data_IF_247348180767
#
_entry.id   IF_247348180767
#
_cell.length_a   1.000
_cell.length_b   1.000
_cell.length_c   1.000
_cell.angle_alpha   90.00
_cell.angle_beta   90.00
_cell.angle_gamma   90.00
#
_symmetry.space_group_name_H-M   'P 1'
#
loop_
_entity.id
_entity.type
_entity.pdbx_description
1 polymer ?
#
# COMPACT_ATOMS: atom_id res chain seq x y z
N UNK A 1 37.37 -17.78 -5.84
CA UNK A 1 35.91 -18.00 -5.19
C UNK A 1 35.62 -16.12 -5.70
N UNK A 2 34.40 -15.75 -6.22
CA UNK A 2 34.06 -14.58 -6.45
C UNK A 2 34.38 -13.29 -5.42
N UNK A 3 34.96 -12.37 -6.01
CA UNK A 3 35.64 -11.62 -4.84
C UNK A 3 34.33 -10.63 -3.88
N UNK A 4 32.95 -10.53 -5.45
CA UNK A 4 31.94 -9.37 -4.54
C UNK A 4 30.81 -10.29 -5.20
N UNK A 5 29.88 -10.80 -3.96
CA UNK A 5 28.44 -10.96 -4.12
C UNK A 5 27.57 -10.02 -4.10
N UNK A 6 27.20 -9.42 -5.15
CA UNK A 6 26.37 -8.72 -5.95
C UNK A 6 25.33 -9.38 -6.51
N UNK A 7 23.87 -8.38 -5.21
CA UNK A 7 22.88 -9.36 -6.46
C UNK A 7 22.72 -9.17 -7.72
N UNK A 8 22.09 -9.84 -8.59
CA UNK A 8 21.85 -9.86 -10.41
C UNK A 8 21.56 -8.94 -10.91
N UNK A 9 19.95 -8.94 -9.38
CA UNK A 9 18.94 -7.78 -10.06
C UNK A 9 20.08 -6.13 -9.92
N UNK A 10 20.78 -5.76 -9.46
CA UNK A 10 21.23 -4.30 -9.16
C UNK A 10 22.12 -4.08 -10.29
N UNK A 11 22.43 -5.30 -11.40
CA UNK A 11 23.66 -5.62 -12.02
C UNK A 11 22.47 -5.03 -13.69
N UNK A 12 21.53 -5.33 -13.89
CA UNK A 12 20.84 -5.44 -15.13
C UNK A 12 19.76 -4.88 -14.90
N UNK A 13 19.50 -3.65 -16.56
CA UNK A 13 18.02 -2.95 -16.03
C UNK A 13 17.04 -4.11 -16.47
N UNK A 14 15.87 -3.49 -16.07
CA UNK A 14 14.27 -4.56 -16.44
C UNK A 14 14.45 -4.53 -17.60
N UNK A 15 13.54 -5.81 -17.97
CA UNK A 15 13.26 -6.18 -19.43
C UNK A 15 12.40 -5.15 -19.65
N UNK A 16 11.43 -4.57 -18.78
CA UNK A 16 10.27 -3.30 -19.08
C UNK A 16 11.39 -2.00 -19.99
N UNK A 17 12.13 -1.84 -18.89
CA UNK A 17 13.48 -0.70 -19.09
C UNK A 17 13.95 -0.57 -20.45
N UNK A 18 14.17 -1.90 -20.62
CA UNK A 18 14.77 -1.83 -22.03
C UNK A 18 14.06 -1.75 -23.33
N UNK A 19 12.93 -2.50 -23.08
CA UNK A 19 11.96 -2.51 -24.18
C UNK A 19 11.19 -1.35 -24.24
N UNK A 20 11.25 -0.28 -23.41
CA UNK A 20 10.61 0.54 -23.48
C UNK A 20 8.41 0.53 -22.79
N UNK A 21 8.32 -0.08 -21.96
CA UNK A 21 6.95 -0.84 -21.87
C UNK A 21 6.50 0.59 -21.14
N UNK A 22 4.96 0.95 -21.80
CA UNK A 22 5.14 2.25 -21.78
C UNK A 22 4.49 2.88 -20.01
N UNK A 23 4.07 2.04 -19.34
CA UNK A 23 4.26 2.19 -18.01
C UNK A 23 5.34 2.13 -16.99
N UNK A 24 6.49 2.12 -17.78
CA UNK A 24 7.65 2.45 -16.56
C UNK A 24 8.54 3.53 -17.39
N UNK A 25 8.21 3.88 -18.17
CA UNK A 25 8.77 4.85 -19.43
C UNK A 25 8.59 6.54 -18.98
N UNK A 26 6.92 6.53 -18.25
CA UNK A 26 5.91 7.80 -17.83
C UNK A 26 6.84 7.95 -16.36
N UNK A 27 6.76 6.98 -15.32
CA UNK A 27 6.73 7.48 -13.96
C UNK A 27 7.75 8.01 -13.64
N UNK A 28 8.41 8.94 -12.84
CA UNK A 28 9.30 9.52 -12.53
C UNK A 28 9.85 8.83 -10.77
N UNK A 29 9.10 7.96 -11.04
CA UNK A 29 9.78 7.20 -9.44
C UNK A 29 9.43 5.54 -10.12
N UNK A 30 9.86 4.31 -9.43
CA UNK A 30 9.91 3.20 -9.43
C UNK A 30 8.80 2.50 -8.60
N UNK A 31 8.12 1.48 -9.13
CA UNK A 31 6.96 0.96 -8.69
C UNK A 31 7.32 0.27 -7.28
N UNK A 32 8.97 0.28 -7.18
CA UNK A 32 9.30 -0.24 -5.72
C UNK A 32 9.37 0.49 -4.58
N UNK A 33 9.29 1.83 -4.93
CA UNK A 33 9.14 3.45 -4.10
C UNK A 33 8.34 3.72 -3.45
N UNK A 34 7.37 3.18 -4.68
CA UNK A 34 5.68 3.32 -4.77
C UNK A 34 5.05 2.00 -3.58
N UNK A 35 5.58 0.90 -3.21
CA UNK A 35 5.01 0.07 -2.77
C UNK A 35 5.55 0.14 -1.24
N UNK A 36 7.09 0.68 -1.08
CA UNK A 36 7.35 0.83 0.41
C UNK A 36 6.80 2.35 0.82
N UNK A 37 6.90 3.48 0.08
CA UNK A 37 6.04 4.31 0.70
C UNK A 37 4.51 3.96 1.03
N UNK A 38 3.82 3.93 0.29
CA UNK A 38 2.42 2.79 0.56
C UNK A 38 2.71 2.13 1.97
N UNK A 39 3.47 0.81 2.03
CA UNK A 39 3.96 0.28 3.29
C UNK A 39 4.00 1.27 4.40
N UNK A 40 4.89 2.21 4.13
CA UNK A 40 5.52 3.25 5.18
C UNK A 40 4.43 4.03 5.36
N UNK A 41 3.61 4.38 5.22
CA UNK A 41 1.76 5.30 5.47
C UNK A 41 1.22 4.12 6.02
N UNK A 42 1.17 2.52 5.91
CA UNK A 42 0.66 1.77 6.81
C UNK A 42 -0.75 0.92 6.19
N UNK A 43 -1.50 -0.12 6.29
CA UNK A 43 -2.52 -0.38 5.51
C UNK A 43 -3.48 0.04 6.20
N UNK A 44 -3.64 0.84 7.03
CA UNK A 44 -4.93 1.30 7.97
C UNK A 44 -5.31 2.50 7.55
N UNK A 45 -4.45 3.12 6.74
CA UNK A 45 -5.44 4.43 5.44
C UNK A 45 -6.07 3.99 4.92
N UNK A 46 -5.46 2.52 3.72
CA UNK A 46 -5.78 1.91 2.26
C UNK A 46 -6.96 0.81 2.43
N UNK A 47 -7.22 0.08 3.77
CA UNK A 47 -8.14 -0.53 4.02
C UNK A 47 -9.50 -0.47 3.50
N UNK A 48 -10.16 -1.23 3.64
CA UNK A 48 -11.56 -1.10 3.46
C UNK A 48 -11.88 -1.52 5.05
N UNK A 49 -13.28 -0.86 5.52
CA UNK A 49 -13.82 -0.74 6.80
C UNK A 49 -14.02 -1.89 7.09
N UNK A 50 -15.10 -2.40 6.82
CA UNK A 50 -15.49 -4.00 6.85
C UNK A 50 -14.01 -5.35 6.65
N UNK A 51 -13.26 -5.00 6.40
CA UNK A 51 -11.97 -6.13 6.69
C UNK A 51 -11.71 -6.47 7.88
N UNK A 52 -11.57 -7.62 7.97
CA UNK A 52 -11.21 -8.76 9.24
C UNK A 52 -10.13 -8.69 8.63
N UNK A 53 -8.91 -9.34 8.16
CA UNK A 53 -7.57 -9.53 8.20
C UNK A 53 -6.57 -8.02 7.60
N UNK A 54 -5.60 -8.47 7.89
CA UNK A 54 -4.37 -7.52 6.96
C UNK A 54 -4.73 -6.99 5.75
N UNK A 55 -4.49 -6.09 5.42
CA UNK A 55 -4.34 -5.96 3.94
C UNK A 55 -3.10 -6.02 3.57
N UNK A 56 -3.25 -6.87 2.16
CA UNK A 56 -1.89 -6.57 1.02
C UNK A 56 -2.08 -5.09 -0.11
N UNK A 57 -1.22 -3.95 0.51
CA UNK A 57 -1.11 -3.44 -0.58
C UNK A 57 -0.72 -3.53 -2.22
N UNK A 58 -1.29 -3.08 -3.22
CA UNK A 58 -0.46 -3.21 -4.49
C UNK A 58 -0.60 -1.45 -5.05
N UNK A 59 0.53 -1.51 -5.53
CA UNK A 59 0.32 0.15 -6.54
C UNK A 59 0.34 0.13 -7.57
N UNK A 60 -0.04 0.79 -8.48
CA UNK A 60 -0.32 0.77 -9.72
C UNK A 60 -0.05 2.76 -10.41
N UNK A 61 0.58 3.00 -10.81
CA UNK A 61 0.84 4.30 -11.62
C UNK A 61 -0.13 4.54 -12.42
N UNK A 62 -0.72 5.88 -11.91
CA UNK A 62 -1.88 6.28 -13.12
C UNK A 62 -1.71 7.32 -13.98
N UNK A 63 -0.85 8.31 -13.92
CA UNK A 63 0.43 9.48 -14.21
C UNK A 63 0.98 10.15 -13.59
N UNK A 64 2.35 10.82 -14.27
CA UNK A 64 3.04 11.97 -14.10
C UNK A 64 2.65 13.37 -14.06
N UNK A 65 2.85 13.83 -13.62
CA UNK A 65 2.33 15.73 -13.35
C UNK A 65 4.02 16.16 -12.50
N UNK A 66 4.43 16.90 -13.89
CA UNK A 66 6.18 17.44 -13.45
C UNK A 66 6.44 16.16 -12.50
N UNK A 67 7.26 16.79 -11.46
CA UNK A 67 7.92 15.87 -10.45
C UNK A 67 7.58 15.11 -9.45
N UNK A 68 6.20 15.16 -10.02
CA UNK A 68 5.21 14.18 -8.42
C UNK A 68 4.54 12.93 -9.79
N UNK A 69 4.53 11.83 -9.28
CA UNK A 69 3.64 10.94 -9.51
C UNK A 69 2.19 10.79 -8.46
N UNK A 70 1.21 10.03 -9.46
CA UNK A 70 0.61 10.32 -8.83
C UNK A 70 -0.23 8.47 -9.08
N UNK A 71 0.03 7.88 -7.38
CA UNK A 71 -0.42 6.20 -7.80
C UNK A 71 -1.59 5.83 -6.84
N UNK A 72 -2.19 4.85 -7.32
CA UNK A 72 -3.24 4.23 -6.95
C UNK A 72 -2.75 2.74 -6.37
N UNK A 73 -3.54 3.32 -4.82
CA UNK A 73 -2.92 1.89 -3.78
C UNK A 73 -4.35 1.48 -3.64
N UNK A 74 -4.66 -0.34 -4.12
CA UNK A 74 -5.31 -0.58 -3.84
C UNK A 74 -4.75 -2.05 -2.55
N UNK A 75 -5.82 -1.86 -1.79
CA UNK A 75 -6.00 -2.32 -0.65
C UNK A 75 -6.74 -3.83 -0.88
N UNK A 76 -6.21 -5.14 -0.77
CA UNK A 76 -6.79 -6.39 -0.63
C UNK A 76 -7.12 -6.90 0.39
N UNK A 77 -8.27 -7.32 1.32
CA UNK A 77 -8.22 -8.09 1.76
C UNK A 77 -9.33 -8.60 1.88
N UNK A 78 -9.88 -9.92 3.03
CA UNK A 78 -11.26 -10.50 3.33
C UNK A 78 -11.81 -10.05 4.42
N UNK A 79 -13.39 -9.61 4.20
CA UNK A 79 -14.42 -9.56 4.90
C UNK A 79 -14.44 -11.29 5.76
N UNK A 80 -14.62 -11.15 7.05
CA UNK A 80 -14.91 -12.64 7.84
C UNK A 80 -16.21 -12.38 7.83
N UNK A 81 -17.25 -13.47 7.39
CA UNK A 81 -18.87 -13.93 7.92
C UNK A 81 -18.62 -15.37 8.85
N UNK A 82 -19.32 -15.11 9.71
CA UNK A 82 -19.80 -16.74 10.28
C UNK A 82 -20.24 -17.44 9.87
N UNK A 83 -20.30 -18.53 9.76
CA UNK A 83 -21.22 -19.37 8.94
C UNK A 83 -21.41 -20.95 10.34
N UNK A 84 -22.91 -21.94 9.79
CA UNK A 84 -22.72 -22.84 10.76
C UNK A 84 -22.96 -23.80 9.60
N UNK A 85 -22.44 -25.11 9.17
CA UNK A 85 -22.80 -26.54 8.86
C UNK A 85 -23.21 -27.49 9.63
N UNK A 86 -24.56 -28.06 9.11
CA UNK A 86 -24.76 -29.45 9.57
C UNK A 86 -23.97 -30.90 9.23
N UNK A 87 -23.12 -31.47 9.81
CA UNK A 87 -22.80 -32.29 9.44
C UNK A 87 -23.53 -33.28 10.19
N UNK A 88 -24.02 -34.45 9.19
CA UNK A 88 -24.40 -35.70 9.95
C UNK A 88 -23.48 -36.68 10.24
N UNK A 89 -23.18 -37.09 11.44
CA UNK A 89 -22.74 -38.06 12.04
C UNK A 89 -23.38 -39.13 12.60
N UNK A 90 -23.19 -40.43 12.37
CA UNK A 90 -23.50 -41.80 13.00
C UNK A 90 -23.19 -42.18 14.30
N UNK A 91 -23.67 -41.35 15.58
CA UNK A 91 -23.56 -41.96 16.77
C UNK A 91 -23.63 -43.38 17.23
N UNK A 92 -22.66 -43.49 18.64
CA UNK A 92 -22.28 -44.84 18.70
C UNK A 92 -23.93 -45.12 19.51
N UNK A 93 -24.89 -44.52 19.56
CA UNK A 93 -26.17 -44.93 20.30
C UNK A 93 -27.19 -45.39 19.54
N UNK A 94 -26.33 -45.49 17.98
CA UNK A 94 -27.30 -46.31 16.34
C UNK A 94 -28.07 -45.37 15.92
N UNK A 95 -28.18 -43.63 16.16
CA UNK A 95 -28.93 -43.09 15.85
C UNK A 95 -28.00 -42.05 14.71
N UNK A 96 -28.14 -41.47 13.93
CA UNK A 96 -27.92 -40.19 13.04
C UNK A 96 -27.85 -39.13 13.77
N UNK A 97 -26.54 -38.41 13.93
CA UNK A 97 -26.90 -36.56 14.87
C UNK A 97 -26.84 -35.60 13.47
N UNK A 98 -27.20 -34.88 13.76
CA UNK A 98 -26.83 -33.44 12.64
C UNK A 98 -25.89 -32.65 13.87
N UNK A 99 -24.47 -32.63 13.55
CA UNK A 99 -23.57 -31.96 14.23
C UNK A 99 -23.72 -30.64 13.60
N UNK A 100 -23.50 -29.28 14.58
CA UNK A 100 -23.23 -27.92 14.44
C UNK A 100 -22.00 -27.92 14.18
N UNK A 101 -21.37 -27.32 13.11
CA UNK A 101 -20.04 -26.81 13.01
C UNK A 101 -19.95 -25.28 12.45
N UNK A 102 -19.21 -24.33 13.26
CA UNK A 102 -18.81 -23.65 12.57
C UNK A 102 -17.42 -23.00 12.41
N UNK A 103 -17.79 -22.25 11.33
CA UNK A 103 -16.32 -21.50 10.78
C UNK A 103 -16.46 -20.29 9.97
N UNK A 104 -15.97 -20.00 9.52
CA UNK A 104 -15.44 -18.26 9.24
C UNK A 104 -15.08 -18.38 7.88
N UNK A 105 -16.06 -17.79 6.88
CA UNK A 105 -16.29 -17.74 5.46
C UNK A 105 -15.29 -16.05 5.46
N UNK A 106 -14.09 -16.42 4.46
CA UNK A 106 -13.65 -15.09 4.11
C UNK A 106 -14.01 -14.68 2.84
N UNK A 107 -14.99 -14.01 2.79
CA UNK A 107 -15.18 -12.88 1.19
C UNK A 107 -14.45 -11.71 0.69
N UNK A 108 -13.61 -11.92 -0.28
CA UNK A 108 -12.59 -10.94 -1.02
C UNK A 108 -13.09 -9.93 -1.14
N UNK A 109 -12.73 -8.71 -0.12
CA UNK A 109 -12.91 -7.07 -0.88
C UNK A 109 -11.43 -6.39 -1.04
N UNK A 110 -11.66 -5.53 -1.78
CA UNK A 110 -10.87 -4.15 -2.03
C UNK A 110 -10.97 -3.13 -2.07
N UNK A 111 -9.87 -1.91 -1.40
CA UNK A 111 -10.22 -0.91 -1.58
C UNK A 111 -9.77 0.05 -2.33
N UNK A 112 -9.78 0.97 -3.37
CA UNK A 112 -8.77 1.65 -4.12
C UNK A 112 -8.59 3.25 -3.52
N UNK A 113 -7.31 3.90 -3.11
CA UNK A 113 -7.33 4.68 -2.53
C UNK A 113 -6.00 5.66 -3.76
N UNK A 114 -5.92 6.80 -3.36
CA UNK A 114 -4.79 7.37 -4.52
C UNK A 114 -3.65 7.95 -3.57
N UNK A 115 -2.45 7.99 -3.45
CA UNK A 115 -1.56 8.99 -3.04
C UNK A 115 -0.64 9.33 -3.89
N UNK A 116 0.21 10.32 -4.00
CA UNK A 116 0.67 11.59 -4.35
C UNK A 116 1.75 11.05 -3.85
N UNK A 117 3.25 11.11 -4.61
CA UNK A 117 4.50 11.22 -4.41
C UNK A 117 5.15 12.13 -4.69
N UNK A 118 6.44 12.63 -4.03
CA UNK A 118 7.14 13.79 -4.73
C UNK A 118 8.60 13.31 -3.52
N UNK A 119 10.09 13.77 -4.58
CA UNK A 119 10.75 14.22 -4.13
C UNK A 119 11.53 15.51 -3.34
N UNK A 120 11.51 15.38 -1.93
CA UNK A 120 12.36 16.56 -1.47
C UNK A 120 13.37 17.09 -1.13
N UNK A 121 14.34 15.72 -1.71
CA UNK A 121 16.06 16.38 -1.55
C UNK A 121 16.13 16.66 -0.10
N UNK A 122 15.89 16.40 0.80
CA UNK A 122 15.59 16.74 2.30
C UNK A 122 16.72 15.57 2.66
N UNK A 123 17.47 15.51 3.83
CA UNK A 123 18.01 14.01 4.38
C UNK A 123 16.88 13.87 5.74
N UNK A 124 17.12 12.52 6.21
CA UNK A 124 16.01 11.92 6.79
C UNK A 124 15.78 12.63 8.62
N UNK A 125 16.60 13.43 8.75
CA UNK A 125 16.88 14.24 10.37
C UNK A 125 16.52 15.80 10.05
N UNK A 126 16.46 16.50 8.67
CA UNK A 126 16.24 17.36 8.07
C UNK A 126 14.97 16.99 7.96
N UNK A 127 14.36 16.62 7.42
CA UNK A 127 12.68 16.50 7.27
C UNK A 127 12.31 15.99 8.43
N UNK A 128 12.94 15.72 9.58
CA UNK A 128 12.17 15.07 10.96
C UNK A 128 12.15 16.79 11.50
N UNK A 129 13.18 17.41 11.40
CA UNK A 129 13.56 18.68 11.76
C UNK A 129 12.67 19.85 11.29
N UNK A 130 11.95 19.87 10.16
CA UNK A 130 10.99 20.39 9.35
C UNK A 130 10.07 20.11 9.71
N UNK A 131 9.34 18.97 9.82
CA UNK A 131 8.64 18.68 10.43
C UNK A 131 7.71 19.12 11.88
N UNK A 132 8.69 19.35 12.85
CA UNK A 132 8.56 20.27 13.64
C UNK A 132 8.40 21.46 14.09
N UNK A 133 8.73 22.11 12.71
CA UNK A 133 8.38 23.14 12.58
C UNK A 133 6.76 23.50 12.50
N UNK A 134 6.21 24.43 13.09
CA UNK A 134 4.06 24.38 13.27
C UNK A 134 3.58 24.95 11.78
N UNK A 135 4.79 25.77 10.95
CA UNK A 135 3.93 25.91 9.65
C UNK A 135 3.61 24.91 8.60
N UNK A 136 4.69 24.15 8.96
CA UNK A 136 4.57 22.43 7.80
C UNK A 136 3.78 21.60 8.61
N UNK A 137 3.86 21.25 10.09
CA UNK A 137 2.64 20.48 10.49
C UNK A 137 1.46 20.78 10.57
N UNK A 138 1.23 22.06 10.81
CA UNK A 138 -0.46 22.81 10.36
C UNK A 138 -0.42 22.53 8.57
N UNK A 139 0.13 22.80 7.23
CA UNK A 139 0.13 22.19 6.15
C UNK A 139 -0.37 20.62 6.06
N UNK A 140 0.56 19.89 6.92
CA UNK A 140 0.31 18.59 6.77
C UNK A 140 -0.99 18.16 7.63
N UNK A 141 -1.87 18.67 8.56
CA UNK A 141 -2.80 18.70 9.19
C UNK A 141 -4.13 18.86 7.80
N UNK A 142 -4.11 19.96 7.44
CA UNK A 142 -5.23 20.64 6.79
C UNK A 142 -5.28 20.03 4.97
N UNK A 143 -3.89 19.32 4.56
CA UNK A 143 -4.34 18.93 3.24
C UNK A 143 -3.97 17.54 2.96
N UNK A 144 -2.87 16.83 4.23
CA UNK A 144 -2.71 15.19 3.66
C UNK A 144 -3.31 14.98 5.24
N UNK A 145 -4.05 13.53 4.49
CA UNK A 145 -4.28 12.75 5.87
C UNK A 145 -3.36 11.83 6.73
N UNK A 146 -2.52 11.49 5.38
CA UNK A 146 -1.45 10.81 6.20
C UNK A 146 -0.33 10.32 5.46
N UNK A 147 1.29 10.99 5.48
CA UNK A 147 2.32 11.08 4.92
C UNK A 147 3.32 10.00 5.37
N UNK A 148 4.18 9.31 4.52
CA UNK A 148 5.18 8.97 5.04
C UNK A 148 6.53 9.76 4.44
N UNK A 149 7.86 9.45 4.75
CA UNK A 149 8.78 10.34 4.20
C UNK A 149 10.18 8.78 4.01
N UNK A 150 10.46 8.46 2.92
CA UNK A 150 11.86 7.08 2.64
C UNK A 150 12.48 7.73 1.56
N UNK A 151 13.63 7.58 2.07
CA UNK A 151 15.07 7.61 1.01
C UNK A 151 14.66 8.88 -0.22
N UNK A 152 14.36 10.10 0.94
CA UNK A 152 14.51 11.43 -0.06
C UNK A 152 12.86 11.63 -0.69
N UNK A 153 11.99 10.76 -0.69
CA UNK A 153 11.03 10.76 -1.38
C UNK A 153 9.68 10.70 -0.30
N UNK A 154 8.82 12.15 -0.48
CA UNK A 154 7.19 11.76 0.35
C UNK A 154 6.36 11.62 -0.67
N UNK A 155 5.69 10.86 0.18
CA UNK A 155 4.28 10.61 -0.13
C UNK A 155 2.97 11.20 0.95
N UNK A 156 1.63 11.45 0.05
CA UNK A 156 0.99 11.69 0.79
C UNK A 156 -0.50 11.13 0.36
N UNK A 157 -1.43 10.69 1.41
CA UNK A 157 -2.61 10.39 1.22
C UNK A 157 -3.68 11.97 1.01
N UNK A 158 -4.33 12.21 0.34
CA UNK A 158 -4.73 13.48 -0.19
C UNK A 158 -6.05 13.64 0.19
N UNK A 159 -6.28 14.47 1.07
CA UNK A 159 -7.42 14.54 2.23
C UNK A 159 -8.66 15.23 0.96
N UNK A 160 -9.66 14.67 0.72
CA UNK A 160 -10.42 15.54 -0.49
C UNK A 160 -9.78 16.10 -1.78
N UNK A 161 -8.91 15.50 -2.47
CA UNK A 161 -8.70 15.33 -3.79
C UNK A 161 -8.09 17.31 -4.33
N UNK A 162 -7.29 17.73 -3.10
CA UNK A 162 -6.63 18.66 -3.08
C UNK A 162 -5.46 18.37 -3.12
N UNK A 163 -4.24 18.28 -4.16
CA UNK A 163 -3.11 18.65 -4.19
C UNK A 163 -2.09 18.61 -3.17
N UNK A 164 -0.93 18.22 -3.76
CA UNK A 164 0.31 18.35 -2.55
C UNK A 164 0.74 19.62 -3.19
N UNK A 165 0.34 20.89 -3.33
CA UNK A 165 0.85 22.08 -3.50
C UNK A 165 2.19 22.53 -3.04
N UNK A 166 3.23 22.74 -3.19
CA UNK A 166 4.50 24.22 -2.83
C UNK A 166 4.21 23.76 -1.33
N UNK A 167 5.26 22.78 -1.02
CA UNK A 167 5.81 22.94 0.46
C UNK A 167 7.24 23.82 0.59
#
# INVERSE_FOLDING_TARGET
>A
APLLSIPLYQQHKSHEFIYRRSSVDESNYTPHEAEILANCIGQRVFRHVDSATQAILKTQFVRAENDSDVVNVTAHSFRTVERCDYVSVYGGDGHWHDVPVYWDEYIPISARNAMEMRELGLNDAEFVGKKSEKAFADYLDSHVNRCAYCDGIFAGTLAGGHRITNI
#
